data_IF_580675148795
#
_entry.id   IF_580675148795
#
_cell.length_a   1.000
_cell.length_b   1.000
_cell.length_c   1.000
_cell.angle_alpha   90.00
_cell.angle_beta   90.00
_cell.angle_gamma   90.00
#
_symmetry.space_group_name_H-M   'P 1'
#
loop_
_entity.id
_entity.type
_entity.pdbx_description
1 polymer ?
#
# COMPACT_ATOMS: atom_id res chain seq x y z
N UNK A 1 -26.67 -8.80 3.28
CA UNK A 1 -26.12 -9.76 3.31
C UNK A 1 -24.01 -10.16 3.00
N UNK A 2 -23.55 -10.40 3.86
CA UNK A 2 -22.48 -10.43 3.93
C UNK A 2 -21.85 -11.70 3.09
N UNK A 3 -21.15 -11.52 1.97
CA UNK A 3 -20.30 -12.15 1.19
C UNK A 3 -19.11 -12.65 1.88
N UNK A 4 -19.06 -13.89 2.18
CA UNK A 4 -17.72 -14.41 2.42
C UNK A 4 -16.50 -14.60 1.33
N UNK A 5 -15.56 -13.42 1.51
CA UNK A 5 -14.60 -13.48 0.88
C UNK A 5 -13.70 -14.27 0.83
N UNK A 6 -13.56 -15.28 -0.08
CA UNK A 6 -12.97 -16.16 -0.08
C UNK A 6 -11.56 -16.35 -0.46
N UNK A 7 -10.95 -16.67 0.95
CA UNK A 7 -9.09 -16.33 0.70
C UNK A 7 -8.44 -17.85 0.17
N UNK A 8 -8.21 -17.39 -0.94
CA UNK A 8 -7.84 -18.37 -2.47
C UNK A 8 -7.32 -18.14 -3.60
N UNK A 9 -6.56 -17.41 -3.38
CA UNK A 9 -6.19 -17.21 -4.86
C UNK A 9 -6.84 -15.98 -6.24
N UNK A 10 -7.95 -16.26 -5.71
CA UNK A 10 -8.74 -15.60 -6.88
C UNK A 10 -9.00 -13.81 -6.69
N UNK A 11 -8.59 -13.01 -6.58
CA UNK A 11 -9.08 -11.79 -6.04
C UNK A 11 -10.52 -10.99 -6.95
N UNK A 12 -11.42 -11.41 -6.36
CA UNK A 12 -12.61 -11.11 -7.48
C UNK A 12 -12.64 -9.24 -7.97
N UNK A 13 -13.36 -9.47 -8.95
CA UNK A 13 -13.13 -8.11 -9.96
C UNK A 13 -13.61 -7.29 -8.92
N UNK A 14 -14.67 -7.13 -7.82
CA UNK A 14 -15.28 -6.16 -7.16
C UNK A 14 -14.05 -5.76 -6.11
N UNK A 15 -12.89 -6.83 -5.56
CA UNK A 15 -12.00 -6.70 -4.40
C UNK A 15 -11.11 -5.68 -5.58
N UNK A 16 -10.54 -5.67 -6.20
CA UNK A 16 -9.50 -5.85 -7.09
C UNK A 16 -10.38 -4.18 -7.50
N UNK A 17 -11.03 -3.99 -7.87
CA UNK A 17 -11.35 -2.59 -7.52
C UNK A 17 -11.68 -1.60 -6.71
N UNK A 18 -12.08 -2.42 -5.43
CA UNK A 18 -11.92 -1.89 -3.55
C UNK A 18 -10.12 -1.86 -3.61
N UNK A 19 -9.56 -2.10 -3.73
CA UNK A 19 -8.07 -1.86 -3.76
C UNK A 19 -7.52 -1.04 -4.68
N UNK A 20 -8.11 -0.87 -5.98
CA UNK A 20 -7.78 0.29 -6.52
C UNK A 20 -8.23 1.31 -6.13
N UNK A 21 -9.23 1.50 -5.36
CA UNK A 21 -10.17 3.29 -4.96
C UNK A 21 -9.13 3.69 -4.01
N UNK A 22 -8.62 2.73 -2.85
CA UNK A 22 -7.71 2.77 -1.73
C UNK A 22 -6.54 3.22 -2.34
N UNK A 23 -5.78 2.60 -3.37
CA UNK A 23 -4.51 2.93 -4.24
C UNK A 23 -4.29 4.57 -4.32
N UNK A 24 -5.67 4.56 -5.19
CA UNK A 24 -5.66 6.27 -6.57
C UNK A 24 -6.26 7.08 -5.00
N UNK A 25 -6.55 6.96 -4.05
CA UNK A 25 -7.15 7.49 -2.77
C UNK A 25 -6.12 7.94 -2.28
N UNK A 26 -5.03 7.30 -1.48
CA UNK A 26 -3.96 7.21 -0.94
C UNK A 26 -2.66 8.21 -2.12
N UNK A 27 -2.66 7.25 -3.44
CA UNK A 27 -1.88 8.09 -4.37
C UNK A 27 -1.77 9.85 -4.91
N UNK A 28 -3.49 9.93 -4.23
CA UNK A 28 -4.01 11.41 -4.32
C UNK A 28 -3.62 12.17 -3.10
N UNK A 29 -3.89 11.58 -2.10
CA UNK A 29 -3.60 12.18 -0.77
C UNK A 29 -2.07 12.73 -1.28
N UNK A 30 -1.26 11.85 -0.97
CA UNK A 30 0.13 11.55 -0.97
C UNK A 30 0.86 12.39 -2.10
N UNK A 31 0.29 12.87 -3.18
CA UNK A 31 0.32 13.54 -4.69
C UNK A 31 1.53 12.38 -5.42
N UNK A 32 0.95 11.05 -5.30
CA UNK A 32 2.21 9.76 -5.74
C UNK A 32 1.75 10.04 -7.30
N UNK A 33 2.51 10.05 -8.10
CA UNK A 33 2.43 10.13 -9.87
C UNK A 33 2.27 8.33 -10.07
N UNK A 34 1.18 8.02 -10.66
CA UNK A 34 1.23 6.32 -10.43
C UNK A 34 2.56 5.82 -11.46
N UNK A 35 3.75 6.60 -12.12
CA UNK A 35 4.89 6.20 -12.49
C UNK A 35 5.88 6.16 -11.51
N UNK A 36 5.85 6.59 -10.72
CA UNK A 36 6.70 6.82 -9.37
C UNK A 36 6.88 5.19 -8.84
N UNK A 37 8.58 5.18 -8.15
CA UNK A 37 8.75 4.31 -7.40
C UNK A 37 8.09 4.17 -6.24
N UNK A 38 7.34 5.40 -5.64
CA UNK A 38 6.39 5.41 -4.72
C UNK A 38 4.94 4.58 -4.70
N UNK A 39 4.54 4.58 -6.20
CA UNK A 39 3.44 4.14 -6.53
C UNK A 39 3.41 2.71 -6.84
N UNK A 40 4.60 2.22 -7.19
CA UNK A 40 4.65 1.06 -7.90
C UNK A 40 4.92 0.18 -6.34
N UNK A 41 5.44 0.62 -5.33
CA UNK A 41 5.99 -0.25 -3.77
C UNK A 41 4.31 -0.17 -3.59
N UNK A 42 3.81 0.94 -3.18
CA UNK A 42 2.16 1.26 -2.54
C UNK A 42 1.63 0.01 -3.14
N UNK A 43 1.03 -0.13 -4.25
CA UNK A 43 0.56 -1.30 -5.14
C UNK A 43 1.13 -2.24 -4.26
N UNK A 44 2.31 -2.52 -4.55
CA UNK A 44 3.14 -4.05 -4.49
C UNK A 44 2.67 -3.96 -2.45
N UNK A 45 2.71 -3.47 -1.74
CA UNK A 45 2.41 -3.48 -0.27
C UNK A 45 0.61 -3.75 -0.22
N UNK A 46 0.11 -3.20 -0.71
CA UNK A 46 -1.28 -3.23 -1.01
C UNK A 46 -1.92 -4.54 -1.29
N UNK A 47 -1.26 -5.22 -2.50
CA UNK A 47 -1.33 -6.75 -2.66
C UNK A 47 -0.91 -7.76 -1.48
N UNK A 48 0.44 -7.35 -1.22
CA UNK A 48 0.37 -8.40 -0.08
C UNK A 48 -0.30 -8.42 1.25
N UNK A 49 -0.81 -7.20 1.50
CA UNK A 49 -1.79 -7.09 2.95
C UNK A 49 -2.76 -7.50 2.30
N UNK A 50 -3.90 -7.91 1.17
CA UNK A 50 -4.41 -8.46 0.83
C UNK A 50 -4.06 -10.19 0.59
N UNK A 51 -2.87 -10.55 0.23
CA UNK A 51 -2.53 -12.36 0.28
C UNK A 51 -2.20 -12.56 1.68
N UNK A 52 -2.27 -12.00 2.54
CA UNK A 52 -2.41 -11.93 3.92
C UNK A 52 -3.42 -12.34 5.05
N UNK A 53 -4.91 -11.65 3.41
CA UNK A 53 -6.10 -11.37 4.36
C UNK A 53 -7.01 -9.95 4.15
N UNK A 54 -5.84 -9.37 4.81
CA UNK A 54 -6.45 -7.94 4.86
C UNK A 54 -7.46 -7.70 3.47
N UNK A 55 -8.40 -6.96 3.84
CA UNK A 55 -9.72 -6.70 2.96
C UNK A 55 -10.10 -5.67 3.71
N UNK A 56 -9.59 -5.18 5.22
CA UNK A 56 -10.50 -3.84 5.24
C UNK A 56 -10.28 -2.38 5.34
N UNK A 57 -10.82 -1.76 4.17
CA UNK A 57 -10.44 -0.77 4.02
C UNK A 57 -9.49 0.21 5.54
N UNK A 58 -9.80 0.46 6.32
CA UNK A 58 -9.19 1.21 7.31
C UNK A 58 -7.81 0.31 7.93
N UNK A 59 -7.75 -1.29 7.71
CA UNK A 59 -6.66 -1.63 8.17
C UNK A 59 -5.70 -1.63 7.05
N UNK A 60 -6.27 -1.23 5.80
CA UNK A 60 -5.28 -1.45 4.44
C UNK A 60 -4.68 0.32 4.76
N UNK A 61 -5.54 1.19 4.96
CA UNK A 61 -4.61 2.06 4.91
C UNK A 61 -3.94 2.66 6.37
N UNK A 62 -4.14 2.52 7.66
CA UNK A 62 -3.32 2.47 8.41
C UNK A 62 -1.94 1.52 8.50
N UNK A 63 -2.04 0.51 7.61
CA UNK A 63 -0.84 -0.10 6.91
C UNK A 63 0.04 0.22 6.04
N UNK A 64 -0.55 0.69 4.97
CA UNK A 64 -0.06 1.90 4.02
C UNK A 64 0.45 3.11 4.68
N UNK A 65 -0.04 3.44 5.32
CA UNK A 65 0.57 4.72 6.06
C UNK A 65 1.94 4.52 6.80
N UNK A 66 1.75 3.63 8.03
CA UNK A 66 2.54 3.18 8.54
C UNK A 66 4.29 2.46 7.61
N UNK A 67 3.64 2.13 6.61
CA UNK A 67 4.98 1.91 5.42
C UNK A 67 5.31 2.75 5.02
N UNK A 68 4.67 4.03 4.63
CA UNK A 68 5.22 5.05 4.08
C UNK A 68 5.61 5.80 5.15
N UNK A 69 5.18 5.92 6.17
CA UNK A 69 5.84 6.86 7.63
C UNK A 69 7.22 6.11 8.04
N UNK A 70 7.22 4.57 7.47
CA UNK A 70 8.36 3.55 7.73
C UNK A 70 9.12 4.09 7.10
N UNK A 71 8.98 4.49 5.63
CA UNK A 71 10.19 4.85 4.25
C UNK A 71 10.13 5.73 4.32
N UNK A 72 9.54 7.06 5.24
CA UNK A 72 10.39 8.38 5.15
C UNK A 72 11.64 8.45 6.23
N UNK A 73 11.16 7.38 7.41
CA UNK A 73 12.13 7.76 8.00
C UNK A 73 13.59 6.77 7.41
N UNK A 74 13.19 5.81 7.02
CA UNK A 74 14.02 4.48 5.98
C UNK A 74 15.11 5.44 5.30
N UNK A 75 14.58 6.05 4.03
CA UNK A 75 14.86 7.16 3.46
C UNK A 75 15.99 8.45 4.12
N UNK A 76 15.11 8.55 5.07
CA UNK A 76 16.40 9.70 5.51
C UNK A 76 17.26 9.11 6.43
N UNK A 77 17.50 7.91 6.96
CA UNK A 77 18.21 7.81 7.24
C UNK A 77 19.41 6.70 6.69
N UNK A 78 18.90 6.47 5.57
CA UNK A 78 20.00 5.92 4.06
C UNK A 78 20.74 7.30 2.99
N UNK A 79 20.19 9.18 3.65
CA UNK A 79 20.62 10.11 3.36
C UNK A 79 21.89 10.37 4.83
N UNK A 80 21.67 9.95 5.54
CA UNK A 80 22.20 10.16 7.02
C UNK A 80 23.32 9.46 7.49
N UNK A 81 23.87 8.69 6.33
CA UNK A 81 24.76 7.08 6.88
C UNK A 81 25.79 8.05 5.42
N UNK A 82 25.54 9.13 4.95
CA UNK A 82 26.60 9.59 4.04
C UNK A 82 28.05 10.46 5.01
N UNK A 83 28.52 9.25 5.24
CA UNK A 83 29.99 9.85 5.68
C UNK A 83 30.83 11.34 5.17
N UNK A 84 31.28 12.01 6.31
CA UNK A 84 32.56 13.23 5.19
C UNK A 84 33.37 12.47 6.35
N UNK A 85 34.61 12.13 5.48
CA UNK A 85 36.15 11.82 5.18
C UNK A 85 37.02 11.92 6.64
#
# INVERSE_FOLDING_TARGET
MAVPHHFGGIAYPDDLKFLKEIYDSVCLERGFHSDSAAAVDLARATMDLFTQGVTDEAEIRESLDAYLGRRSIAGELLRATGAPS
#
